data_IF_105844153522
#
_entry.id   IF_105844153522
#
_cell.length_a   1.000
_cell.length_b   1.000
_cell.length_c   1.000
_cell.angle_alpha   90.00
_cell.angle_beta   90.00
_cell.angle_gamma   90.00
#
_symmetry.space_group_name_H-M   'P 1'
#
loop_
_entity.id
_entity.type
_entity.pdbx_description
1 polymer ?
#
# COMPACT_ATOMS: atom_id res chain seq x y z
N UNK A 1 -22.15 45.91 5.59
CA UNK A 1 -21.92 44.66 5.66
C UNK A 1 -20.02 44.35 5.47
N UNK A 2 -19.42 43.59 6.54
CA UNK A 2 -18.31 43.02 6.74
C UNK A 2 -18.23 41.50 6.21
N UNK A 3 -17.91 41.18 5.52
CA UNK A 3 -17.65 39.38 5.67
C UNK A 3 -16.27 39.09 6.31
N UNK A 4 -16.81 38.16 7.41
CA UNK A 4 -15.85 37.65 8.43
C UNK A 4 -14.58 36.39 7.43
N UNK A 5 -13.71 36.63 7.29
CA UNK A 5 -12.64 35.67 6.92
C UNK A 5 -13.45 34.23 6.99
N UNK A 6 -13.32 33.38 6.56
CA UNK A 6 -13.99 31.91 7.10
C UNK A 6 -12.67 31.01 7.62
N UNK A 7 -12.63 30.64 8.89
CA UNK A 7 -11.64 29.82 9.76
C UNK A 7 -11.07 28.76 8.62
N UNK A 8 -9.99 28.69 8.17
CA UNK A 8 -9.48 27.82 7.35
C UNK A 8 -9.03 26.68 8.43
N UNK A 9 -9.76 26.14 8.78
CA UNK A 9 -9.79 24.37 9.70
C UNK A 9 -8.96 24.14 8.80
N UNK A 10 -7.59 23.53 9.12
CA UNK A 10 -7.23 22.32 9.34
C UNK A 10 -7.78 21.25 8.56
N UNK A 11 -7.67 20.77 7.63
CA UNK A 11 -8.59 19.89 6.91
C UNK A 11 -7.57 18.71 7.34
N UNK A 12 -7.71 18.08 8.05
CA UNK A 12 -7.38 16.97 8.72
C UNK A 12 -7.40 15.85 7.92
N UNK A 13 -5.90 15.44 7.40
CA UNK A 13 -5.92 14.00 6.32
C UNK A 13 -6.62 13.15 6.58
N UNK A 14 -7.88 12.98 5.83
CA UNK A 14 -8.40 12.07 6.04
C UNK A 14 -7.89 10.67 5.63
N UNK A 15 -7.59 9.37 5.86
CA UNK A 15 -7.27 8.22 5.16
C UNK A 15 -8.30 8.02 4.23
N UNK A 16 -7.92 7.68 2.67
CA UNK A 16 -7.76 7.44 1.62
C UNK A 16 -7.50 6.37 0.72
N UNK A 17 -8.38 5.17 0.95
CA UNK A 17 -7.94 4.26 -0.18
C UNK A 17 -7.49 4.69 -1.69
N UNK A 18 -6.14 4.32 -1.80
CA UNK A 18 -5.39 4.62 -3.08
C UNK A 18 -5.11 3.31 -3.41
N UNK A 19 -5.11 3.03 -5.28
CA UNK A 19 -4.38 1.74 -5.62
C UNK A 19 -3.03 2.60 -5.43
N UNK A 20 -2.31 1.51 -5.64
CA UNK A 20 -0.60 2.15 -5.87
C UNK A 20 -0.48 1.28 -6.86
N UNK A 21 0.22 2.52 -8.41
CA UNK A 21 0.36 2.31 -9.62
C UNK A 21 1.77 2.17 -9.61
N UNK A 22 2.44 1.76 -10.90
CA UNK A 22 3.77 2.01 -11.18
C UNK A 22 4.74 1.72 -9.94
N UNK A 23 4.49 0.45 -9.37
CA UNK A 23 5.78 -0.09 -8.76
C UNK A 23 6.63 -1.17 -9.50
N UNK A 24 7.43 -1.55 -9.13
CA UNK A 24 7.87 -2.95 -10.17
C UNK A 24 8.68 -4.28 -8.89
N UNK A 25 9.04 -4.69 -9.72
CA UNK A 25 9.27 -6.40 -8.84
C UNK A 25 8.64 -7.55 -9.75
N UNK A 26 8.90 -8.90 -9.24
CA UNK A 26 7.90 -10.09 -10.05
C UNK A 26 6.69 -10.10 -9.04
N UNK A 27 5.80 -10.61 -10.30
CA UNK A 27 4.56 -10.66 -9.86
C UNK A 27 3.91 -11.81 -9.78
N UNK A 28 3.80 -12.43 -8.28
CA UNK A 28 3.78 -13.61 -7.86
C UNK A 28 1.69 -14.05 -8.83
N UNK A 29 1.32 -15.19 -8.69
CA UNK A 29 0.24 -15.71 -8.78
C UNK A 29 -0.34 -15.36 -7.64
N UNK A 30 -1.28 -14.55 -7.24
CA UNK A 30 -2.76 -14.52 -6.58
C UNK A 30 -2.54 -15.57 -5.26
N UNK A 31 -2.41 -15.00 -4.27
CA UNK A 31 -2.35 -15.82 -3.45
C UNK A 31 -3.07 -15.39 -1.94
N UNK A 32 -3.26 -16.44 -1.05
CA UNK A 32 -3.82 -15.80 0.43
C UNK A 32 -3.30 -16.56 1.65
N UNK A 33 -3.30 -16.08 2.54
CA UNK A 33 -2.57 -16.44 3.40
C UNK A 33 -0.88 -15.83 4.13
N UNK A 34 -0.97 -15.19 3.37
CA UNK A 34 0.75 -14.86 2.86
C UNK A 34 0.66 -13.89 4.52
N UNK A 35 2.38 -13.58 4.37
CA UNK A 35 2.07 -12.36 5.24
C UNK A 35 2.86 -10.88 4.67
N UNK A 36 2.40 -9.69 5.67
CA UNK A 36 2.81 -8.64 4.35
C UNK A 36 3.64 -7.74 5.80
N UNK A 37 4.81 -6.57 5.23
CA UNK A 37 5.04 -6.03 5.80
C UNK A 37 5.72 -4.44 4.97
N UNK A 38 5.98 -3.54 5.32
CA UNK A 38 6.03 -2.45 4.62
C UNK A 38 6.97 -1.70 5.27
N UNK A 39 8.66 -1.86 4.24
CA UNK A 39 9.57 -1.38 5.09
C UNK A 39 9.99 -0.21 3.83
N UNK A 40 9.92 0.93 4.07
CA UNK A 40 9.93 2.56 3.36
C UNK A 40 9.32 2.59 2.52
N UNK A 41 9.90 2.61 1.24
CA UNK A 41 8.82 2.50 -0.25
C UNK A 41 8.82 0.90 -0.42
N UNK A 42 9.15 0.09 0.23
CA UNK A 42 9.22 -1.69 -0.13
C UNK A 42 7.74 -2.08 0.82
N UNK A 43 7.14 -2.68 -0.08
CA UNK A 43 6.13 -4.01 0.22
C UNK A 43 7.08 -5.30 0.40
N UNK A 44 7.07 -6.37 1.12
CA UNK A 44 7.85 -7.16 1.66
C UNK A 44 6.86 -8.26 1.81
N UNK A 45 6.63 -9.55 0.59
CA UNK A 45 5.26 -10.52 1.13
C UNK A 45 6.31 -11.79 1.37
N UNK A 46 5.81 -12.71 2.06
CA UNK A 46 6.22 -13.60 2.96
C UNK A 46 5.10 -15.18 2.78
N UNK A 47 5.28 -15.86 1.83
CA UNK A 47 4.41 -17.16 1.74
C UNK A 47 3.52 -16.79 1.19
N UNK A 48 2.51 -18.09 1.59
CA UNK A 48 1.28 -18.02 1.37
C UNK A 48 0.74 -18.40 -0.32
N UNK A 49 -0.61 -19.23 -0.79
CA UNK A 49 -0.63 -19.39 -2.00
C UNK A 49 -2.00 -19.60 -1.97
N UNK A 50 -2.07 -20.75 -2.96
CA UNK A 50 -4.06 -21.00 -3.37
C UNK A 50 -3.28 -22.42 -3.75
N UNK A 51 -2.83 -23.11 -3.93
CA UNK A 51 -2.77 -24.80 -4.15
C UNK A 51 -1.86 -25.23 -3.07
N UNK A 52 -1.16 -24.62 -1.89
CA UNK A 52 -0.35 -24.95 -1.20
C UNK A 52 0.37 -23.80 -0.46
N UNK A 53 0.90 -23.88 0.69
CA UNK A 53 1.63 -22.41 1.04
C UNK A 53 3.06 -22.92 0.69
N UNK A 54 3.56 -21.82 0.10
CA UNK A 54 4.89 -21.45 -0.42
C UNK A 54 5.72 -20.91 0.47
N UNK A 55 6.87 -21.43 -0.04
CA UNK A 55 8.10 -20.26 0.85
C UNK A 55 8.70 -19.48 0.06
N UNK A 56 8.23 -18.57 -0.14
CA UNK A 56 8.79 -17.47 -1.50
C UNK A 56 8.80 -16.05 -0.81
N UNK A 57 9.91 -15.06 -1.04
CA UNK A 57 10.07 -13.80 -0.65
C UNK A 57 9.28 -12.90 -1.84
N UNK A 58 8.66 -12.10 -1.92
CA UNK A 58 8.48 -11.35 -2.75
C UNK A 58 8.92 -10.04 -2.35
N UNK A 59 9.20 -8.84 -3.41
CA UNK A 59 9.36 -7.31 -2.84
C UNK A 59 9.26 -6.69 -3.52
N UNK A 60 8.30 -5.70 -3.46
CA UNK A 60 7.39 -4.32 -4.50
C UNK A 60 8.58 -3.34 -4.09
N UNK A 61 9.12 -2.82 -5.07
CA UNK A 61 9.30 -0.79 -5.05
C UNK A 61 7.76 -0.39 -5.42
N UNK A 62 7.77 0.42 -4.44
CA UNK A 62 5.92 1.54 -4.08
C UNK A 62 6.89 2.46 -4.54
N UNK A 63 8.00 2.99 -4.51
CA UNK A 63 8.55 4.28 -4.74
C UNK A 63 8.39 4.76 -5.85
N UNK A 64 8.01 6.14 -6.50
CA UNK A 64 8.25 7.08 -7.68
C UNK A 64 9.77 7.65 -7.75
#
# INVERSE_FOLDING_TARGET
>A
MALSPAVSGSAALQPRWKRVVGWSGPVPRPRHGHRAVAIKELIVVFGGGNEGIVDELHVYNTGK
#
